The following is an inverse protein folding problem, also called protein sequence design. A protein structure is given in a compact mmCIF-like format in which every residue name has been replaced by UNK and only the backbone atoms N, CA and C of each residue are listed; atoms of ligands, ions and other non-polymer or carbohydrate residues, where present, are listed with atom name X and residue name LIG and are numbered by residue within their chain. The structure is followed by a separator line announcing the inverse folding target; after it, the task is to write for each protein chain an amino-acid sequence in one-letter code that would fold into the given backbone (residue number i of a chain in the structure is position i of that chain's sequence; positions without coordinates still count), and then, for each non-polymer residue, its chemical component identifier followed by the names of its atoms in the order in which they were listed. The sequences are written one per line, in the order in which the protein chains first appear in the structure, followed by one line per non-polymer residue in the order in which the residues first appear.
data_IF_367225797837
#
_entry.id   IF_367225797837
#
_cell.length_a   1.000
_cell.length_b   1.000
_cell.length_c   1.000
_cell.angle_alpha   90.00
_cell.angle_beta   90.00
_cell.angle_gamma   90.00
#
_symmetry.space_group_name_H-M   'P 1'
#
loop_
_entity.id
_entity.type
_entity.pdbx_description
1 polymer ?
#
# COMPACT_ATOMS: atom_id res chain seq x y z
N UNK A 1 -8.65 -4.34 2.28
CA UNK A 1 -7.61 -3.30 2.94
C UNK A 1 -8.59 -2.11 3.81
N UNK A 2 -8.95 -1.46 3.37
CA UNK A 2 -9.55 -0.31 4.61
C UNK A 2 -9.93 -0.82 5.68
N UNK A 3 -11.41 -1.56 5.46
CA UNK A 3 -11.96 -1.75 6.69
C UNK A 3 -11.55 -2.81 7.88
N UNK A 4 -10.69 -3.71 7.14
CA UNK A 4 -9.31 -5.17 7.73
C UNK A 4 -8.20 -3.87 8.97
N UNK A 5 -8.40 -2.66 8.19
CA UNK A 5 -6.84 -2.17 8.66
C UNK A 5 -7.62 -1.51 9.93
N UNK A 6 -8.62 -0.92 9.68
CA UNK A 6 -9.15 -0.35 10.70
C UNK A 6 -9.82 -0.67 11.64
N UNK A 7 -10.05 -2.32 11.54
CA UNK A 7 -10.48 -2.94 12.67
C UNK A 7 -8.90 -3.71 13.32
N UNK A 8 -7.85 -3.93 12.64
CA UNK A 8 -7.10 -4.32 13.15
C UNK A 8 -6.03 -3.37 14.46
N UNK A 9 -6.31 -1.92 13.88
CA UNK A 9 -5.77 -0.87 14.79
C UNK A 9 -6.88 -0.66 16.08
N UNK A 10 -8.09 -0.89 15.56
CA UNK A 10 -8.88 -0.89 16.57
C UNK A 10 -8.98 -1.84 17.93
N UNK A 11 -8.87 -3.09 17.26
CA UNK A 11 -8.10 -4.51 18.02
C UNK A 11 -7.03 -4.14 19.25
N UNK A 12 -6.08 -3.75 18.41
CA UNK A 12 -4.39 -3.08 19.21
C UNK A 12 -4.92 -1.80 19.74
N UNK A 13 -5.58 -0.74 20.08
CA UNK A 13 -5.95 -0.08 21.16
C UNK A 13 -5.74 1.08 20.37
N UNK A 14 -5.90 1.29 19.18
CA UNK A 14 -5.34 2.77 18.76
C UNK A 14 -6.75 3.64 18.55
N UNK A 15 -6.66 4.87 19.05
CA UNK A 15 -7.87 5.72 19.33
C UNK A 15 -8.47 5.85 18.03
N UNK A 16 -9.67 6.51 18.04
CA UNK A 16 -10.63 6.52 17.01
C UNK A 16 -9.90 7.47 15.84
N UNK A 17 -8.98 8.52 16.37
CA UNK A 17 -8.70 9.25 14.90
C UNK A 17 -7.74 8.58 14.27
N UNK A 18 -6.94 7.86 14.85
CA UNK A 18 -5.65 6.95 14.52
C UNK A 18 -6.56 5.80 13.50
N UNK A 19 -7.83 4.72 14.21
CA UNK A 19 -8.45 4.16 13.37
C UNK A 19 -8.84 4.75 11.64
N UNK A 20 -9.55 5.68 12.10
CA UNK A 20 -10.08 6.50 10.76
C UNK A 20 -8.68 7.04 9.71
N UNK A 21 -7.72 7.46 10.74
CA UNK A 21 -6.35 7.46 9.29
C UNK A 21 -6.03 6.80 8.78
N UNK A 22 -5.78 5.34 9.62
CA UNK A 22 -5.54 4.23 9.20
C UNK A 22 -7.01 3.33 8.44
N UNK A 23 -7.92 3.71 8.34
CA UNK A 23 -9.27 3.53 7.44
C UNK A 23 -8.78 3.98 6.17
N UNK A 24 -8.70 5.46 6.24
CA UNK A 24 -8.59 6.71 4.95
C UNK A 24 -7.40 5.85 4.04
N UNK A 25 -5.83 5.72 5.41
CA UNK A 25 -5.02 5.23 4.32
C UNK A 25 -4.80 4.02 3.59
N UNK A 26 -6.07 2.59 4.21
CA UNK A 26 -6.03 1.45 3.65
C UNK A 26 -7.39 1.84 2.19
N UNK A 27 -7.83 2.58 2.28
CA UNK A 27 -8.58 2.86 1.34
C UNK A 27 -7.86 3.64 0.18
N UNK A 28 -7.00 4.65 0.35
CA UNK A 28 -5.97 5.50 -0.60
C UNK A 28 -4.92 4.61 -1.11
N UNK A 29 -4.85 3.33 -0.39
CA UNK A 29 -2.81 3.00 -0.94
C UNK A 29 -2.52 2.56 -2.18
N UNK A 30 -3.73 2.60 -2.52
CA UNK A 30 -3.99 2.06 -3.88
C UNK A 30 -4.25 3.11 -5.35
N UNK A 31 -4.32 4.23 -5.16
CA UNK A 31 -4.43 5.41 -5.77
C UNK A 31 -4.05 5.88 -6.76
N UNK A 32 -2.60 5.22 -6.53
CA UNK A 32 -1.52 6.23 -7.56
C UNK A 32 -1.50 4.93 -8.68
N UNK A 33 -2.54 3.89 -9.29
CA UNK A 33 -2.82 2.92 -10.36
C UNK A 33 -3.53 3.32 -10.81
N UNK A 34 -4.23 4.33 -10.54
CA UNK A 34 -4.48 5.46 -11.81
C UNK A 34 -3.64 5.80 -12.88
N UNK A 35 -2.73 6.46 -12.35
CA UNK A 35 -1.59 6.93 -13.50
C UNK A 35 -0.61 5.55 -14.28
N UNK A 36 -0.78 4.53 -13.67
CA UNK A 36 -0.65 3.30 -14.33
C UNK A 36 -1.54 2.85 -15.40
N UNK A 37 -0.47 2.87 -16.82
CA UNK A 37 -1.54 2.75 -18.06
C UNK A 37 -1.99 1.28 -18.09
N UNK A 38 -3.72 1.28 -18.28
CA UNK A 38 -4.58 0.30 -18.49
C UNK A 38 -3.67 -0.92 -19.08
N UNK A 39 -2.66 -1.02 -19.83
CA UNK A 39 -2.12 -2.21 -20.77
C UNK A 39 -1.31 -2.93 -19.37
N UNK A 40 -1.35 -2.06 -18.55
CA UNK A 40 -0.55 -2.96 -17.65
C UNK A 40 -1.50 -3.51 -16.58
N UNK A 41 -2.41 -2.57 -16.01
CA UNK A 41 -3.32 -2.87 -14.87
C UNK A 41 -4.28 -4.03 -15.58
N UNK A 42 -4.80 -3.89 -16.16
CA UNK A 42 -5.81 -4.65 -16.49
C UNK A 42 -5.64 -6.18 -17.29
N UNK A 43 -3.94 -6.23 -17.71
CA UNK A 43 -3.60 -6.99 -18.65
C UNK A 43 -3.75 -8.91 -17.74
N UNK A 44 -4.61 -9.60 -18.64
CA UNK A 44 -4.99 -11.19 -17.96
C UNK A 44 -3.97 -11.68 -17.68
N UNK A 45 -2.51 -11.91 -18.48
CA UNK A 45 -1.49 -12.55 -18.15
C UNK A 45 -0.59 -11.49 -16.78
N UNK A 46 0.52 -12.86 -16.63
CA UNK A 46 1.44 -12.40 -15.71
C UNK A 46 2.18 -11.12 -16.75
N UNK A 47 2.45 -10.18 -16.02
CA UNK A 47 3.55 -8.82 -16.32
C UNK A 47 4.89 -9.39 -16.48
N UNK A 48 5.62 -8.92 -17.65
CA UNK A 48 7.01 -8.86 -17.87
C UNK A 48 7.99 -8.26 -16.53
N UNK A 49 8.69 -8.05 -16.24
CA UNK A 49 10.01 -7.69 -15.06
C UNK A 49 9.70 -6.02 -15.43
N UNK A 50 9.84 -5.75 -17.01
CA UNK A 50 9.56 -4.07 -16.91
C UNK A 50 8.16 -3.62 -16.51
N UNK A 51 6.76 -4.31 -17.62
CA UNK A 51 5.73 -3.78 -16.63
C UNK A 51 5.65 -3.98 -15.53
N UNK A 52 6.04 -4.92 -14.84
CA UNK A 52 6.07 -5.07 -12.98
C UNK A 52 6.63 -4.12 -12.55
N UNK A 53 7.65 -3.56 -13.28
CA UNK A 53 8.76 -2.34 -12.64
C UNK A 53 8.00 -1.10 -12.88
N UNK A 54 7.56 -0.62 -14.29
CA UNK A 54 6.26 -0.02 -14.17
C UNK A 54 5.16 0.04 -12.87
N UNK A 55 4.38 -0.98 -13.03
CA UNK A 55 3.37 -1.76 -11.51
C UNK A 55 4.07 -0.91 -10.35
N UNK A 56 5.29 -1.04 -10.20
CA UNK A 56 6.03 -0.44 -8.76
C UNK A 56 5.83 0.77 -8.49
N UNK A 57 5.56 1.42 -9.24
CA UNK A 57 5.45 2.89 -9.34
C UNK A 57 4.19 4.08 -8.76
N UNK A 58 3.19 2.82 -8.84
CA UNK A 58 2.10 3.20 -7.94
C UNK A 58 2.11 3.38 -6.67
N UNK A 59 3.21 3.27 -5.88
CA UNK A 59 2.92 3.37 -4.97
C UNK A 59 3.53 4.70 -4.69
N UNK A 60 4.79 5.36 -5.25
CA UNK A 60 4.90 6.29 -5.44
C UNK A 60 4.24 7.31 -5.91
N UNK A 61 3.57 7.46 -6.87
CA UNK A 61 2.03 7.68 -7.69
C UNK A 61 1.27 7.96 -6.17
N UNK A 62 1.21 7.31 -5.70
CA UNK A 62 0.11 7.43 -4.43
C UNK A 62 1.11 8.41 -3.58
N UNK A 63 2.12 8.42 -3.04
CA UNK A 63 2.81 9.57 -2.83
C UNK A 63 2.43 10.99 -3.10
N UNK A 64 2.70 10.49 -4.42
CA UNK A 64 2.73 12.52 -5.18
C UNK A 64 1.58 12.98 -4.70
N UNK A 65 0.27 11.99 -5.55
CA UNK A 65 -0.93 12.52 -5.32
C UNK A 65 -1.64 13.25 -4.07
N UNK A 66 -1.30 12.16 -2.85
CA UNK A 66 -1.50 12.42 -1.39
C UNK A 66 -0.88 13.78 -0.93
N UNK A 67 0.30 14.05 -1.55
CA UNK A 67 1.15 15.17 -1.09
C UNK A 67 0.62 16.51 -1.48
N UNK A 68 -0.43 16.29 -2.01
CA UNK A 68 -1.12 17.40 -2.67
C UNK A 68 -1.92 17.86 -1.50
N UNK A 69 -2.61 17.11 -1.18
CA UNK A 69 -3.66 17.47 0.40
C UNK A 69 -3.13 17.72 1.51
N UNK A 70 -3.41 18.83 2.15
CA UNK A 70 -3.08 19.57 3.27
C UNK A 70 -3.44 18.27 4.05
N UNK A 71 -2.57 18.65 5.23
CA UNK A 71 -2.90 17.29 6.42
C UNK A 71 -2.73 16.06 6.36
N UNK A 72 -2.38 15.57 5.14
CA UNK A 72 -2.76 14.02 4.53
C UNK A 72 -1.34 13.70 4.99
N UNK A 73 0.06 13.71 5.76
CA UNK A 73 1.33 13.18 5.66
C UNK A 73 1.56 12.07 5.87
N UNK A 74 0.71 11.79 7.40
CA UNK A 74 0.75 10.77 8.03
C UNK A 74 -0.42 9.70 7.02
N UNK A 75 -1.16 9.86 6.51
CA UNK A 75 -2.18 9.03 5.70
C UNK A 75 -1.17 8.84 4.36
N UNK A 76 -0.53 9.54 3.79
CA UNK A 76 -0.35 9.21 2.25
C UNK A 76 1.16 8.54 3.24
N UNK A 77 1.88 8.77 3.91
CA UNK A 77 3.31 7.98 4.40
C UNK A 77 2.43 6.30 4.17
N UNK A 78 1.59 5.94 4.90
CA UNK A 78 0.80 4.69 5.59
C UNK A 78 0.28 4.31 4.24
N UNK A 79 -0.41 5.27 3.42
CA UNK A 79 -0.69 4.77 2.32
C UNK A 79 0.44 4.32 0.91
N UNK A 80 1.62 4.79 0.97
CA UNK A 80 2.23 4.80 -0.15
C UNK A 80 3.83 3.76 0.38
N UNK A 81 3.37 3.51 1.53
CA UNK A 81 4.82 3.13 2.50
C UNK A 81 4.35 1.21 2.49
N UNK A 82 2.71 0.90 2.09
CA UNK A 82 2.82 -0.53 2.23
C UNK A 82 3.31 -1.60 1.53
N UNK A 83 4.34 -1.42 0.49
CA UNK A 83 5.34 -2.17 -0.12
C UNK A 83 6.52 -1.91 0.36
N UNK A 84 6.76 -1.35 1.47
CA UNK A 84 8.45 -1.40 2.00
C UNK A 84 8.72 -2.35 2.75
N UNK A 85 10.05 -2.64 2.65
CA UNK A 85 9.55 -4.24 3.68
C UNK A 85 11.05 -4.10 4.24
N UNK A 86 10.73 -4.71 5.37
CA UNK A 86 11.63 -4.63 6.70
C UNK A 86 13.38 -4.54 6.92
N UNK A 87 13.45 -5.00 5.59
CA UNK A 87 15.11 -5.44 5.25
C UNK A 87 15.79 -4.19 3.95
N UNK A 88 14.68 -3.39 3.30
CA UNK A 88 15.03 -2.21 2.85
C UNK A 88 15.22 -2.87 1.40
N UNK A 89 14.27 -3.50 1.05
CA UNK A 89 14.65 -4.02 -0.43
C UNK A 89 13.39 -3.79 -1.09
N UNK A 90 12.35 -2.85 -0.51
CA UNK A 90 10.75 -2.54 -0.58
C UNK A 90 10.72 -1.36 -1.11
N UNK A 91 9.56 -0.62 -1.33
CA UNK A 91 9.45 0.61 -2.49
C UNK A 91 8.71 1.50 -2.15
N UNK A 92 8.49 2.82 -2.42
CA UNK A 92 8.98 3.51 -3.60
C UNK A 92 10.27 3.85 -2.57
N UNK A 93 10.27 4.02 -1.38
CA UNK A 93 11.88 4.76 -0.86
C UNK A 93 12.72 3.78 -0.17
N UNK A 94 12.43 2.61 0.04
CA UNK A 94 13.68 1.49 0.47
C UNK A 94 13.70 1.47 1.97
N UNK A 95 12.88 1.73 2.65
CA UNK A 95 13.34 2.04 4.18
C UNK A 95 13.04 0.86 4.93
N UNK A 96 13.90 1.16 5.81
CA UNK A 96 14.39 -0.22 7.04
C UNK A 96 13.49 -0.02 7.64
N UNK A 97 13.58 -1.28 8.33
CA UNK A 97 12.88 -1.67 9.85
C UNK A 97 12.89 -0.37 10.60
N UNK A 98 14.35 0.41 10.80
CA UNK A 98 14.23 1.76 12.05
C UNK A 98 13.63 2.26 11.05
N UNK A 99 13.25 2.88 10.09
CA UNK A 99 12.69 3.69 9.45
C UNK A 99 11.04 3.77 9.66
N UNK A 100 10.52 2.45 9.35
CA UNK A 100 9.03 2.14 9.51
C UNK A 100 8.55 2.31 10.95
N UNK A 101 7.31 2.97 10.92
CA UNK A 101 6.92 3.58 12.10
C UNK A 101 5.73 2.30 12.03
N UNK A 102 4.59 1.70 13.51
CA UNK A 102 4.09 0.43 13.38
C UNK A 102 2.95 0.89 12.21
N UNK A 103 2.20 1.81 12.10
CA UNK A 103 1.21 1.89 11.28
C UNK A 103 1.38 1.69 9.99
N UNK A 104 2.95 1.99 9.43
CA UNK A 104 3.21 1.85 8.26
C UNK A 104 3.50 0.38 7.45
N UNK A 105 3.88 -0.73 8.68
CA UNK A 105 4.18 -1.99 9.18
C UNK A 105 2.70 -2.94 8.86
N UNK A 106 1.60 -2.34 9.94
CA UNK A 106 0.46 -3.01 10.06
C UNK A 106 -0.56 -2.86 7.85
N UNK A 107 -0.16 -1.59 7.24
CA UNK A 107 -0.83 -1.42 6.35
C UNK A 107 0.10 -2.01 5.26
N UNK A 108 1.27 -2.93 5.57
CA UNK A 108 2.09 -3.72 4.33
C UNK A 108 1.56 -5.23 4.77
N UNK A 109 1.25 -6.12 6.20
CA UNK A 109 0.85 -6.61 6.74
C UNK A 109 -0.48 -7.08 6.21
N UNK A 110 -1.29 -5.63 6.50
CA UNK A 110 -2.91 -6.07 5.86
C UNK A 110 -2.78 -5.98 4.55
N UNK A 111 -2.26 -5.51 3.74
CA UNK A 111 -1.99 -5.54 2.48
C UNK A 111 -2.12 -6.91 1.92
N UNK A 112 -0.61 -7.17 1.92
CA UNK A 112 -0.52 -8.81 2.04
C UNK A 112 -1.55 -10.03 2.48
N UNK A 113 -1.95 -9.64 3.20
CA UNK A 113 -3.05 -11.02 4.04
C UNK A 113 -4.51 -10.99 3.12
N UNK A 114 -4.79 -9.47 2.48
CA UNK A 114 -5.83 -9.53 1.75
C UNK A 114 -5.73 -9.87 0.94
N UNK A 115 -4.45 -9.70 -0.09
CA UNK A 115 -4.01 -10.68 -1.16
C UNK A 115 -4.11 -11.94 -0.87
N UNK A 116 -3.88 -12.42 -0.06
CA UNK A 116 -3.73 -13.87 0.23
C UNK A 116 -5.18 -14.90 0.46
N UNK A 117 -6.21 -13.79 0.89
CA UNK A 117 -7.48 -14.78 1.05
C UNK A 117 -8.49 -14.39 -0.19
N UNK A 118 -7.90 -12.98 -0.71
CA UNK A 118 -8.92 -13.13 -2.33
C UNK A 118 -8.89 -14.14 -3.57
N UNK A 119 -10.16 -13.91 -3.61
CA UNK A 119 -10.72 -15.35 -4.53
C UNK A 119 -10.37 -15.19 -6.06
N UNK A 120 -9.91 -14.08 -6.14
CA UNK A 120 -9.02 -13.99 -7.55
C UNK A 120 -7.58 -13.84 -7.20
N UNK A 121 -6.70 -14.65 -7.72
CA UNK A 121 -5.43 -14.17 -8.04
C UNK A 121 -5.48 -13.03 -8.51
N UNK A 122 -4.83 -11.85 -8.04
CA UNK A 122 -4.08 -10.51 -8.79
C UNK A 122 -3.13 -11.08 -9.10
N UNK A 123 -2.65 -11.85 -9.99
CA UNK A 123 -1.65 -12.11 -9.80
C UNK A 123 -0.14 -10.92 -9.73
N UNK A 124 -0.75 -9.82 -9.80
CA UNK A 124 0.11 -8.78 -9.47
C UNK A 124 0.52 -8.90 -8.09
N UNK A 125 -0.54 -8.76 -7.27
CA UNK A 125 -0.22 -8.69 -5.55
C UNK A 125 0.32 -9.32 -5.03
N UNK A 126 0.19 -10.80 -5.48
CA UNK A 126 1.15 -11.84 -5.11
C UNK A 126 2.42 -11.69 -4.93
N UNK A 127 3.46 -10.91 -6.24
CA UNK A 127 4.12 -10.85 -6.77
C UNK A 127 5.01 -9.95 -5.84
N UNK A 128 4.17 -9.04 -4.96
CA UNK A 128 4.90 -8.06 -4.17
C UNK A 128 5.20 -8.16 -2.39
N UNK A 129 4.30 -9.96 -1.68
CA UNK A 129 5.17 -10.33 -0.93
C UNK A 129 6.45 -10.96 -0.86
#
# INVERSE_FOLDING_TARGET
MAEKAAFFAQYIGYDSINVQKIYLAGALHDIGKMAVGNEILEKPDKLTDDEFSKMKNHAGYTYLILSEVNDFEEIRDWAAFHHEKLNGKGYPFGKTAAELNEPERIMACIDIYQALIEDRPRIQQCHFI
#
